data_IF_856501517476
#
_entry.id   IF_856501517476
#
_cell.length_a   1.000
_cell.length_b   1.000
_cell.length_c   1.000
_cell.angle_alpha   90.00
_cell.angle_beta   90.00
_cell.angle_gamma   90.00
#
_symmetry.space_group_name_H-M   'P 1'
#
loop_
_entity.id
_entity.type
_entity.pdbx_description
1 polymer ?
#
# COMPACT_ATOMS: atom_id res chain seq x y z
N UNK A 1 -21.20 14.73 -13.53
CA UNK A 1 -19.56 14.69 -14.73
C UNK A 1 -19.61 13.23 -14.99
N UNK A 2 -19.00 13.53 -16.11
CA UNK A 2 -18.34 11.94 -16.61
C UNK A 2 -17.84 11.31 -15.99
N UNK A 3 -17.65 9.99 -15.87
CA UNK A 3 -16.58 9.40 -15.48
C UNK A 3 -14.60 9.72 -15.82
N UNK A 4 -15.08 9.75 -17.32
CA UNK A 4 -13.87 10.42 -17.94
C UNK A 4 -13.38 11.57 -17.28
N UNK A 5 -14.09 12.83 -17.11
CA UNK A 5 -13.43 13.75 -16.83
C UNK A 5 -13.29 13.99 -15.46
N UNK A 6 -14.16 13.22 -14.37
CA UNK A 6 -13.95 13.20 -13.16
C UNK A 6 -12.57 12.46 -12.76
N UNK A 7 -12.08 11.38 -13.38
CA UNK A 7 -10.49 10.66 -13.36
C UNK A 7 -9.83 11.88 -13.79
N UNK A 8 -9.84 12.62 -14.99
CA UNK A 8 -8.72 13.67 -14.99
C UNK A 8 -8.77 14.80 -13.71
N UNK A 9 -9.80 15.13 -13.42
CA UNK A 9 -10.09 16.11 -12.14
C UNK A 9 -9.74 15.51 -10.66
N UNK A 10 -9.76 14.36 -10.56
CA UNK A 10 -9.03 13.38 -9.58
C UNK A 10 -7.50 13.31 -10.03
N UNK A 11 -6.94 13.11 -11.13
CA UNK A 11 -5.25 13.29 -11.32
C UNK A 11 -4.87 14.50 -10.94
N UNK A 12 -5.50 15.61 -11.42
CA UNK A 12 -5.06 17.21 -11.41
C UNK A 12 -5.12 17.33 -9.77
N UNK A 13 -5.77 16.81 -8.90
CA UNK A 13 -6.24 16.67 -7.51
C UNK A 13 -5.18 16.35 -6.71
N UNK A 14 -4.47 15.09 -7.59
CA UNK A 14 -3.41 14.44 -6.82
C UNK A 14 -2.31 14.67 -7.12
N UNK A 15 -1.80 15.51 -8.06
CA UNK A 15 -0.55 16.01 -8.29
C UNK A 15 0.06 15.94 -9.51
N UNK A 16 -1.07 15.23 -10.43
CA UNK A 16 -0.61 15.60 -12.05
C UNK A 16 -0.06 13.97 -12.22
N UNK A 17 0.52 13.42 -13.57
CA UNK A 17 1.20 12.23 -13.94
C UNK A 17 2.05 11.48 -13.08
N UNK A 18 1.76 10.63 -13.29
CA UNK A 18 2.93 9.15 -12.37
C UNK A 18 4.17 9.35 -13.90
N UNK A 19 5.47 9.43 -12.83
CA UNK A 19 6.93 8.72 -13.39
C UNK A 19 7.15 7.93 -13.70
N UNK A 20 7.89 7.41 -14.72
CA UNK A 20 8.23 6.23 -15.55
C UNK A 20 8.88 5.76 -14.74
N UNK A 21 8.22 4.23 -13.90
CA UNK A 21 9.08 3.33 -13.04
C UNK A 21 10.20 3.10 -13.31
N UNK A 22 11.28 3.17 -12.15
CA UNK A 22 12.53 2.86 -12.38
C UNK A 22 12.63 1.46 -11.95
N UNK A 23 13.53 0.73 -12.37
CA UNK A 23 13.76 -0.76 -12.23
C UNK A 23 14.22 -0.45 -10.82
N UNK A 24 13.19 -2.20 -10.41
CA UNK A 24 12.53 -2.19 -9.15
C UNK A 24 13.86 -2.65 -7.82
N UNK A 25 15.10 -2.65 -8.33
CA UNK A 25 16.09 -3.10 -7.76
C UNK A 25 16.02 -4.17 -6.53
N UNK A 26 15.27 -4.81 -6.57
CA UNK A 26 14.71 -5.94 -5.08
C UNK A 26 15.40 -6.38 -4.93
N UNK A 27 15.68 -6.42 -3.56
CA UNK A 27 16.89 -7.54 -2.79
C UNK A 27 16.28 -7.93 -1.86
N UNK A 28 16.22 -9.52 -1.60
CA UNK A 28 15.60 -10.27 -0.23
C UNK A 28 16.87 -10.00 0.20
N UNK A 29 16.33 -10.06 1.84
CA UNK A 29 17.03 -9.91 2.96
C UNK A 29 17.20 -11.19 3.42
N UNK A 30 16.08 -11.70 4.19
CA UNK A 30 16.11 -12.90 4.62
C UNK A 30 14.87 -14.06 4.72
N UNK A 31 14.91 -15.19 4.88
CA UNK A 31 13.66 -15.99 4.57
C UNK A 31 13.59 -17.00 6.04
N UNK A 32 12.55 -16.35 6.41
CA UNK A 32 11.59 -17.14 7.56
C UNK A 32 10.53 -18.41 7.19
N UNK A 33 10.89 -19.62 7.31
CA UNK A 33 10.04 -20.45 7.38
C UNK A 33 8.80 -20.17 8.05
N UNK A 34 7.58 -20.89 8.03
CA UNK A 34 6.46 -20.80 8.92
C UNK A 34 5.44 -22.19 8.41
N UNK A 35 4.83 -22.46 9.28
CA UNK A 35 3.81 -23.22 9.36
C UNK A 35 3.39 -23.07 7.62
N UNK A 36 3.37 -24.18 6.59
CA UNK A 36 2.58 -23.98 5.35
C UNK A 36 3.06 -22.68 4.34
N UNK A 37 3.85 -22.04 4.52
CA UNK A 37 3.91 -20.38 3.93
C UNK A 37 5.94 -20.44 4.37
N UNK A 38 6.76 -19.77 3.52
CA UNK A 38 7.37 -18.83 4.28
C UNK A 38 7.53 -17.56 3.85
N UNK A 39 8.06 -16.64 4.76
CA UNK A 39 7.82 -15.82 4.51
C UNK A 39 9.48 -15.10 3.98
N UNK A 40 9.67 -14.12 2.98
CA UNK A 40 11.24 -13.38 2.31
C UNK A 40 10.63 -11.58 2.60
N UNK A 41 12.04 -11.71 3.38
CA UNK A 41 11.82 -9.66 3.94
C UNK A 41 12.32 -9.35 2.61
N UNK A 42 12.02 -8.54 2.18
CA UNK A 42 13.34 -7.75 1.08
C UNK A 42 12.75 -6.59 1.06
N UNK A 43 12.96 -5.52 0.27
CA UNK A 43 12.80 -4.00 -0.31
C UNK A 43 12.85 -4.22 -1.80
N UNK A 44 12.47 -3.33 -2.67
CA UNK A 44 11.99 -2.91 -4.40
C UNK A 44 11.96 -1.42 -3.75
N UNK A 45 12.20 -0.13 -5.34
CA UNK A 45 12.23 1.15 -5.45
C UNK A 45 11.02 1.09 -6.37
N UNK A 46 10.20 2.21 -5.15
CA UNK A 46 8.93 3.09 -6.29
C UNK A 46 10.21 4.04 -7.07
N UNK A 47 10.06 4.58 -6.11
CA UNK A 47 11.28 5.72 -7.20
C UNK A 47 12.87 5.90 -7.07
N UNK A 48 13.73 6.32 -7.52
CA UNK A 48 15.37 6.37 -7.58
C UNK A 48 15.17 6.52 -6.22
N UNK A 49 15.82 5.69 -5.00
CA UNK A 49 16.49 5.85 -3.85
C UNK A 49 15.06 5.67 -2.52
N UNK A 50 14.09 5.38 -3.23
CA UNK A 50 12.88 5.18 -2.32
C UNK A 50 12.61 3.81 -2.18
N UNK A 51 13.08 3.25 -1.39
CA UNK A 51 13.05 1.95 -0.97
C UNK A 51 11.74 1.61 -0.08
N UNK A 52 11.00 0.72 -0.32
CA UNK A 52 10.41 0.16 0.05
C UNK A 52 9.89 -1.44 0.92
N UNK A 53 10.33 -1.09 1.95
CA UNK A 53 10.57 -2.49 2.92
C UNK A 53 9.06 -3.48 2.76
N UNK A 54 9.39 -4.36 2.44
CA UNK A 54 8.35 -5.50 2.17
C UNK A 54 8.71 -7.10 2.88
N UNK A 55 7.09 -7.73 2.83
CA UNK A 55 6.85 -9.29 3.50
C UNK A 55 6.92 -9.96 2.62
N UNK A 56 6.94 -10.70 1.33
CA UNK A 56 6.62 -11.58 0.70
C UNK A 56 6.36 -12.96 0.81
N UNK A 57 5.07 -13.10 1.09
CA UNK A 57 4.09 -14.48 2.13
C UNK A 57 4.18 -15.57 0.41
N UNK A 58 4.95 -16.59 0.69
CA UNK A 58 4.40 -17.34 -0.36
C UNK A 58 4.48 -18.70 -0.16
N UNK A 59 3.39 -19.49 -0.06
CA UNK A 59 2.73 -21.22 0.47
C UNK A 59 3.71 -21.75 -0.05
N UNK A 60 4.04 -23.24 0.50
CA UNK A 60 4.93 -24.14 0.59
C UNK A 60 4.28 -24.51 -1.18
N UNK A 61 3.08 -25.23 -1.42
CA UNK A 61 3.02 -25.40 -2.69
C UNK A 61 3.25 -24.52 -3.71
N UNK A 62 3.73 -23.37 -3.71
CA UNK A 62 3.45 -22.89 -4.83
C UNK A 62 5.18 -22.32 -5.26
N UNK A 63 5.83 -22.58 -6.24
CA UNK A 63 7.13 -22.76 -6.89
C UNK A 63 6.27 -21.79 -8.78
N UNK A 64 7.58 -21.77 -8.96
CA UNK A 64 7.81 -21.59 -10.66
C UNK A 64 6.49 -22.30 -11.43
N UNK A 65 7.03 -23.02 -11.27
CA UNK A 65 6.31 -24.25 -12.16
C UNK A 65 4.77 -24.71 -11.48
N UNK A 66 4.42 -23.92 -10.57
CA UNK A 66 3.07 -24.06 -10.11
C UNK A 66 2.69 -22.64 -9.11
N UNK A 67 2.53 -21.59 -10.09
CA UNK A 67 2.28 -20.36 -9.68
C UNK A 67 1.06 -19.96 -9.12
N UNK A 68 0.47 -18.99 -8.40
CA UNK A 68 -0.60 -18.79 -7.88
C UNK A 68 -0.97 -17.22 -7.70
N UNK A 69 -2.57 -17.12 -7.89
CA UNK A 69 -3.01 -15.67 -7.74
C UNK A 69 -2.09 -14.78 -6.28
N UNK A 70 -2.17 -13.54 -6.69
CA UNK A 70 -1.33 -13.04 -5.45
C UNK A 70 -2.06 -12.08 -4.91
N UNK A 71 -2.11 -11.25 -3.58
CA UNK A 71 -3.05 -10.30 -3.07
C UNK A 71 -1.82 -8.74 -2.61
N UNK A 72 -1.83 -7.95 -3.05
CA UNK A 72 -1.41 -6.80 -2.32
C UNK A 72 -2.21 -6.29 -0.85
N UNK A 73 -1.50 -6.61 0.17
CA UNK A 73 -2.11 -6.30 1.26
C UNK A 73 -1.49 -5.54 2.27
N UNK A 74 -2.46 -4.19 2.40
CA UNK A 74 -1.82 -2.90 2.96
C UNK A 74 -2.73 -2.68 4.61
N UNK A 75 -1.48 -2.88 5.59
CA UNK A 75 -1.77 -2.74 7.04
C UNK A 75 -2.50 -0.59 7.11
N UNK A 76 -3.21 -1.17 9.16
CA UNK A 76 -4.10 0.17 8.72
C UNK A 76 -2.93 0.99 9.48
N UNK A 77 -3.41 2.06 9.60
CA UNK A 77 -2.80 3.20 10.58
C UNK A 77 -2.94 3.03 12.10
N UNK A 78 -4.30 2.87 12.84
CA UNK A 78 -4.08 2.53 14.20
C UNK A 78 -2.79 3.50 15.33
N UNK A 79 -2.60 4.64 14.95
CA UNK A 79 -1.70 5.50 15.95
C UNK A 79 -0.46 4.61 16.17
N UNK A 80 -0.31 3.58 15.38
CA UNK A 80 0.85 2.75 15.54
C UNK A 80 1.89 2.20 14.91
N UNK A 81 2.08 3.70 14.90
CA UNK A 81 3.85 4.22 13.53
C UNK A 81 4.81 3.03 13.67
N UNK A 82 4.81 1.94 14.39
CA UNK A 82 5.97 1.09 14.43
C UNK A 82 5.23 -0.51 13.51
N UNK A 83 4.17 -0.71 13.23
CA UNK A 83 3.55 -1.97 12.67
C UNK A 83 3.38 -1.03 10.88
N UNK A 84 3.84 -1.84 10.57
CA UNK A 84 3.40 -1.70 8.91
C UNK A 84 3.19 -3.06 8.52
N UNK A 85 3.89 -3.47 7.89
CA UNK A 85 3.86 -4.74 6.77
C UNK A 85 3.79 -6.25 8.10
N UNK A 86 4.89 -5.99 8.95
CA UNK A 86 4.48 -7.03 10.38
C UNK A 86 3.20 -7.41 11.03
N UNK A 87 2.21 -6.45 10.46
CA UNK A 87 1.01 -6.72 11.67
C UNK A 87 0.56 -8.15 10.52
N UNK A 88 0.05 -7.41 8.97
CA UNK A 88 -0.69 -8.24 7.99
C UNK A 88 0.52 -9.57 7.99
N UNK A 89 1.27 -9.26 8.00
CA UNK A 89 2.60 -10.36 8.17
C UNK A 89 2.00 -11.41 8.74
N UNK A 90 1.57 -11.61 10.35
CA UNK A 90 1.17 -11.92 10.87
C UNK A 90 2.82 -12.47 11.76
N UNK A 91 4.02 -11.14 11.92
CA UNK A 91 4.94 -10.93 12.59
C UNK A 91 4.52 -10.56 14.24
N UNK A 92 3.27 -9.53 14.14
CA UNK A 92 3.72 -8.46 15.34
C UNK A 92 1.87 -8.01 15.13
N UNK A 93 2.06 -6.62 16.18
CA UNK A 93 0.48 -6.82 16.13
C UNK A 93 -0.97 -7.09 16.42
N UNK A 94 -2.13 -6.76 16.13
CA UNK A 94 -3.14 -7.62 16.70
C UNK A 94 -3.55 -8.68 15.69
N UNK A 95 -3.72 -10.19 15.89
CA UNK A 95 -4.21 -11.19 15.11
C UNK A 95 -5.61 -10.84 14.15
N UNK A 96 -6.07 -10.40 14.82
CA UNK A 96 -7.30 -10.16 13.80
C UNK A 96 -7.24 -9.53 12.67
N UNK A 97 -5.70 -8.84 12.62
CA UNK A 97 -5.32 -7.84 11.54
C UNK A 97 -4.41 -8.74 10.73
N UNK A 98 -3.95 -10.09 11.03
CA UNK A 98 -2.88 -10.91 10.55
C UNK A 98 -3.48 -11.53 8.61
N UNK A 99 -3.98 -10.93 8.44
CA UNK A 99 -4.84 -10.90 6.96
C UNK A 99 -4.06 -11.79 6.02
N UNK A 100 -2.68 -10.93 6.12
CA UNK A 100 -2.26 -11.44 5.03
C UNK A 100 -1.42 -13.19 4.82
N UNK A 101 -0.99 -13.71 6.41
CA UNK A 101 -0.88 -14.45 7.07
C UNK A 101 -1.43 -15.72 6.29
N UNK A 102 -3.16 -15.13 7.14
CA UNK A 102 -4.15 -16.49 6.75
C UNK A 102 -4.52 -16.40 5.15
N UNK A 103 -4.41 -15.17 4.36
CA UNK A 103 -4.17 -15.52 3.03
C UNK A 103 -3.91 -16.76 2.34
N UNK A 104 -1.65 -16.29 2.84
CA UNK A 104 -0.73 -17.67 2.59
C UNK A 104 -1.17 -18.70 2.51
N UNK A 105 -2.27 -18.85 3.68
CA UNK A 105 -2.60 -20.23 4.20
C UNK A 105 -3.59 -20.83 3.41
N UNK A 106 -4.82 -19.94 2.72
CA UNK A 106 -5.21 -20.33 1.69
C UNK A 106 -4.76 -20.13 0.19
N UNK A 107 -3.55 -20.55 -0.05
CA UNK A 107 -2.17 -20.73 -1.10
C UNK A 107 -2.28 -19.14 -2.02
N UNK A 108 -2.68 -18.30 -1.82
CA UNK A 108 -1.99 -16.96 -2.03
C UNK A 108 -0.77 -16.24 -2.00
N UNK A 109 0.05 -16.06 -3.02
CA UNK A 109 0.78 -15.25 -2.78
C UNK A 109 0.59 -13.89 -2.12
N UNK A 110 1.39 -13.38 -1.29
CA UNK A 110 0.93 -12.04 -0.14
C UNK A 110 1.95 -11.19 0.04
N UNK A 111 2.19 -10.01 -0.75
CA UNK A 111 2.93 -9.07 -0.39
C UNK A 111 2.32 -7.89 0.91
N UNK A 112 3.17 -7.65 1.57
CA UNK A 112 2.68 -6.80 2.78
C UNK A 112 4.01 -5.47 2.27
N UNK A 113 3.37 -4.85 2.16
CA UNK A 113 4.31 -3.29 1.90
C UNK A 113 4.40 -2.30 3.19
N UNK A 114 5.70 -1.86 3.41
CA UNK A 114 5.17 -0.72 4.82
C UNK A 114 4.72 0.57 4.17
N UNK A 115 3.61 1.09 4.23
CA UNK A 115 3.48 2.42 4.34
C UNK A 115 4.42 3.82 4.41
N UNK A 116 4.22 4.41 3.75
CA UNK A 116 4.98 6.05 3.70
C UNK A 116 4.77 6.33 5.38
N UNK A 117 6.29 6.32 6.00
CA UNK A 117 6.32 6.62 7.58
C UNK A 117 5.76 5.57 8.49
N UNK A 118 5.51 4.29 8.15
CA UNK A 118 5.52 3.37 8.62
C UNK A 118 6.50 2.50 8.98
N UNK A 119 6.76 1.59 9.82
CA UNK A 119 7.43 0.64 10.40
C UNK A 119 9.01 0.93 9.56
N UNK A 120 9.64 0.55 8.87
CA UNK A 120 11.17 0.56 8.29
C UNK A 120 11.16 2.14 7.92
N UNK A 121 10.25 2.56 7.47
CA UNK A 121 9.75 3.89 6.60
C UNK A 121 9.66 5.43 7.44
N UNK A 122 9.55 5.33 8.68
CA UNK A 122 10.08 6.02 9.84
C UNK A 122 10.84 7.19 9.15
N UNK A 123 11.38 8.35 10.34
CA UNK A 123 11.83 9.35 9.79
C UNK A 123 13.47 9.01 10.03
N UNK A 124 14.31 8.46 8.92
CA UNK A 124 15.34 8.12 9.04
C UNK A 124 16.25 8.73 9.67
N UNK A 125 16.57 10.21 10.22
CA UNK A 125 17.30 10.90 11.34
C UNK A 125 16.58 10.90 12.16
N UNK A 126 15.69 10.39 12.86
CA UNK A 126 14.96 10.22 13.67
C UNK A 126 14.80 11.45 14.50
N UNK A 127 14.73 12.58 14.25
CA UNK A 127 14.11 14.04 14.16
C UNK A 127 12.79 14.01 14.42
N UNK A 128 12.15 13.81 13.71
CA UNK A 128 10.53 13.80 13.56
C UNK A 128 9.89 12.30 13.82
N UNK A 129 9.18 11.97 14.62
CA UNK A 129 8.68 10.93 15.76
C UNK A 129 7.44 10.71 15.19
N UNK A 130 6.43 9.44 14.74
CA UNK A 130 5.47 9.02 14.57
C UNK A 130 4.78 9.97 13.50
N UNK A 131 3.73 10.48 14.06
CA UNK A 131 2.70 11.54 13.21
C UNK A 131 3.07 12.75 13.14
N UNK A 132 4.85 12.94 13.79
CA UNK A 132 5.29 14.50 13.35
C UNK A 132 5.80 13.95 11.79
N UNK A 133 6.51 13.03 11.66
CA UNK A 133 7.43 12.70 10.73
C UNK A 133 6.15 12.69 9.04
N UNK A 134 4.67 11.85 9.42
CA UNK A 134 3.94 12.05 8.60
C UNK A 134 3.38 13.16 8.14
N UNK A 135 3.46 14.43 8.78
CA UNK A 135 2.34 15.54 9.02
C UNK A 135 4.06 16.17 8.20
N UNK A 136 5.08 15.87 8.71
CA UNK A 136 6.10 16.56 7.73
C UNK A 136 6.07 16.00 6.04
N UNK A 137 5.97 14.83 6.10
CA UNK A 137 5.62 14.06 4.61
C UNK A 137 4.39 14.34 3.72
N UNK A 138 3.52 15.08 4.41
CA UNK A 138 2.07 15.69 4.14
C UNK A 138 2.64 16.98 3.33
N UNK A 139 2.91 17.79 4.22
CA UNK A 139 3.27 18.96 4.13
C UNK A 139 4.11 18.91 2.91
N UNK A 140 5.73 18.04 2.69
CA UNK A 140 6.20 18.00 1.58
C UNK A 140 5.94 17.77 0.37
N UNK A 141 4.73 16.97 0.01
CA UNK A 141 3.69 16.72 -1.09
C UNK A 141 2.96 17.73 -1.20
N UNK A 142 2.63 18.32 -0.45
CA UNK A 142 1.47 19.89 -0.78
C UNK A 142 2.85 20.80 -1.67
N UNK A 143 3.61 20.96 -1.00
CA UNK A 143 4.81 22.02 -1.06
C UNK A 143 5.14 21.62 -2.46
N UNK A 144 5.40 20.54 -3.04
CA UNK A 144 5.95 19.60 -4.24
C UNK A 144 4.96 19.83 -5.61
N UNK A 145 3.16 20.53 -5.07
CA UNK A 145 2.04 20.88 -5.89
C UNK A 145 1.81 18.89 -5.99
N UNK A 146 1.61 17.83 -4.69
CA UNK A 146 0.82 16.69 -5.01
C UNK A 146 0.21 16.65 -3.32
N UNK A 147 -0.68 15.37 -3.38
CA UNK A 147 -0.76 15.65 -2.03
C UNK A 147 -0.46 14.01 -1.80
N UNK A 148 -0.45 13.28 -0.35
CA UNK A 148 0.17 11.99 0.09
C UNK A 148 -0.32 10.58 -0.61
N UNK A 149 -1.80 10.90 -1.18
CA UNK A 149 -2.35 9.94 -1.84
C UNK A 149 -1.75 9.98 -3.25
N UNK A 150 -1.08 10.78 -3.44
CA UNK A 150 -0.79 10.25 -5.16
C UNK A 150 0.40 9.79 -4.82
N UNK A 151 1.43 9.87 -3.53
CA UNK A 151 2.74 8.88 -3.26
C UNK A 151 1.78 7.51 -2.70
N UNK A 152 1.00 7.19 -2.49
CA UNK A 152 0.59 5.67 -1.79
C UNK A 152 -0.01 5.19 -2.69
N UNK A 153 -0.56 5.75 -4.01
CA UNK A 153 -0.87 5.02 -5.37
C UNK A 153 0.09 4.36 -6.17
N UNK A 154 1.26 5.62 -6.22
CA UNK A 154 2.45 5.54 -6.81
C UNK A 154 2.93 3.86 -6.21
N UNK A 155 3.21 3.99 -5.00
CA UNK A 155 3.82 3.09 -4.46
C UNK A 155 2.65 1.52 -4.18
N UNK A 156 2.01 1.77 -4.67
CA UNK A 156 1.03 0.71 -4.75
C UNK A 156 0.44 0.01 -6.26
N UNK A 157 1.05 0.85 -7.45
CA UNK A 157 1.65 0.47 -8.46
C UNK A 157 2.80 -0.18 -8.39
N UNK A 158 3.83 0.27 -7.55
CA UNK A 158 4.91 -0.68 -7.49
C UNK A 158 5.00 -1.57 -7.13
N UNK A 159 4.12 -2.12 -5.86
CA UNK A 159 3.90 -3.42 -5.50
C UNK A 159 3.28 -3.84 -6.43
N UNK A 160 2.95 -3.72 -7.70
CA UNK A 160 1.76 -4.35 -8.79
C UNK A 160 2.93 -4.88 -9.52
N UNK A 161 4.00 -3.82 -9.67
CA UNK A 161 4.96 -4.43 -10.38
C UNK A 161 6.18 -5.40 -9.53
N UNK A 162 6.14 -5.35 -8.96
CA UNK A 162 6.97 -6.30 -8.57
C UNK A 162 6.11 -7.92 -7.71
N UNK A 163 5.09 -8.04 -7.34
CA UNK A 163 4.20 -8.88 -7.76
C UNK A 163 4.73 -9.76 -9.20
N UNK A 164 4.38 -9.07 -10.09
CA UNK A 164 4.29 -9.83 -11.55
C UNK A 164 5.75 -9.75 -11.93
N UNK A 165 6.67 -9.63 -11.37
CA UNK A 165 7.85 -9.60 -11.44
C UNK A 165 8.44 -11.38 -10.87
N UNK A 166 7.41 -11.90 -9.91
CA UNK A 166 7.52 -13.02 -9.42
C UNK A 166 6.92 -14.05 -10.60
N UNK A 167 8.32 -14.90 -10.23
CA UNK A 167 8.05 -16.23 -11.36
C UNK A 167 6.80 -17.47 -10.35
N UNK A 168 6.49 -17.20 -9.16
CA UNK A 168 5.54 -17.60 -8.13
C UNK A 168 4.54 -17.07 -8.42
N UNK A 169 4.21 -15.95 -8.96
CA UNK A 169 2.74 -15.44 -9.19
C UNK A 169 1.89 -15.29 -10.73
N UNK A 170 1.17 -15.54 -10.96
CA UNK A 170 0.27 -15.80 -11.96
C UNK A 170 -0.07 -13.80 -11.79
N UNK A 171 0.51 -13.62 -13.15
CA UNK A 171 0.97 -12.30 -13.25
C UNK A 171 -0.78 -11.63 -13.56
N UNK A 172 -1.54 -12.47 -13.88
CA UNK A 172 -3.24 -11.36 -14.83
C UNK A 172 -4.36 -11.73 -13.54
N UNK A 173 -3.85 -12.47 -12.01
CA UNK A 173 -4.69 -13.01 -11.15
C UNK A 173 -3.87 -12.26 -9.52
N UNK A 174 -4.07 -10.86 -9.92
CA UNK A 174 -3.64 -9.86 -8.80
C UNK A 174 -4.84 -9.34 -7.95
N UNK A 175 -4.95 -9.71 -7.13
CA UNK A 175 -5.77 -8.90 -5.75
C UNK A 175 -5.17 -7.87 -5.13
N UNK A 176 -5.82 -7.14 -4.60
CA UNK A 176 -5.46 -5.89 -3.61
C UNK A 176 -6.46 -5.63 -2.61
N UNK A 177 -6.15 -5.78 -1.04
CA UNK A 177 -7.01 -5.69 0.48
C UNK A 177 -6.42 -4.35 1.03
N UNK A 178 -7.17 -3.95 2.00
CA UNK A 178 -6.64 -2.95 2.76
C UNK A 178 -7.82 -3.11 3.44
N UNK A 179 -6.72 -2.79 5.61
CA UNK A 179 -8.12 -2.47 6.36
C UNK A 179 -7.69 -0.54 6.94
N UNK A 180 -8.68 -0.57 6.99
CA UNK A 180 -8.99 0.91 7.58
C UNK A 180 -7.74 1.78 7.03
N UNK A 181 -6.76 2.67 7.29
CA UNK A 181 -5.82 3.57 6.22
C UNK A 181 -5.60 2.10 5.12
N UNK A 182 -5.40 1.62 4.70
CA UNK A 182 -5.27 0.62 3.84
C UNK A 182 -6.57 0.37 3.05
N UNK A 183 -7.66 0.54 3.55
CA UNK A 183 -8.98 0.49 2.85
C UNK A 183 -9.06 1.61 1.98
N UNK A 184 -8.19 2.77 2.34
CA UNK A 184 -8.02 4.12 1.70
C UNK A 184 -7.62 3.75 0.63
N UNK A 185 -6.05 2.84 0.47
CA UNK A 185 -5.20 3.39 -0.22
C UNK A 185 -6.13 2.29 -1.39
N UNK A 186 -6.28 1.13 -0.97
CA UNK A 186 -7.12 0.04 -1.94
C UNK A 186 -8.25 0.93 -3.14
N UNK A 187 -8.69 1.55 -2.53
CA UNK A 187 -9.83 2.42 -3.31
C UNK A 187 -9.24 3.61 -4.00
N UNK A 188 -8.22 4.34 -3.69
CA UNK A 188 -7.47 5.69 -4.07
C UNK A 188 -6.66 4.85 -5.16
N UNK A 189 -6.19 3.79 -5.34
CA UNK A 189 -5.26 2.55 -6.34
C UNK A 189 -6.60 2.67 -7.64
N UNK A 190 -7.35 1.94 -7.49
CA UNK A 190 -8.64 1.43 -8.46
C UNK A 190 -8.90 1.99 -9.57
N UNK A 191 -8.78 3.10 -9.50
CA UNK A 191 -9.12 3.84 -10.93
C UNK A 191 -7.52 3.84 -11.62
N UNK A 192 -6.42 3.45 -11.33
CA UNK A 192 -5.15 3.82 -11.82
C UNK A 192 -4.30 2.62 -11.96
N UNK A 193 -4.89 1.72 -11.86
CA UNK A 193 -4.03 -0.04 -11.64
C UNK A 193 -5.00 -1.07 -12.24
N UNK A 194 -5.36 -1.03 -13.52
CA UNK A 194 -6.23 -2.13 -14.36
C UNK A 194 -5.55 -3.09 -14.01
N UNK A 195 -4.28 -3.79 -13.89
CA UNK A 195 -3.85 -4.98 -13.43
C UNK A 195 -4.48 -5.60 -12.03
N UNK A 196 -4.79 -4.91 -11.14
CA UNK A 196 -5.76 -5.44 -10.10
C UNK A 196 -7.23 -5.91 -10.37
N UNK A 197 -7.63 -7.33 -10.44
CA UNK A 197 -8.70 -7.90 -10.73
C UNK A 197 -9.82 -7.81 -9.59
N UNK A 198 -9.36 -7.66 -8.30
CA UNK A 198 -10.25 -7.72 -7.36
C UNK A 198 -9.71 -6.20 -6.41
N UNK A 199 -10.48 -5.75 -5.49
CA UNK A 199 -10.02 -4.87 -4.50
C UNK A 199 -11.28 -5.07 -3.62
N UNK A 200 -10.61 -4.97 -2.20
CA UNK A 200 -11.23 -5.62 -1.10
C UNK A 200 -10.96 -4.29 0.06
N UNK A 201 -11.80 -3.54 0.42
CA UNK A 201 -11.20 -2.25 1.92
C UNK A 201 -12.19 -3.43 2.67
N UNK A 202 -11.69 -3.18 4.22
CA UNK A 202 -12.51 -3.17 5.06
C UNK A 202 -12.13 -2.10 5.93
N UNK A 203 -13.46 -2.18 6.67
CA UNK A 203 -13.88 -0.56 7.52
C UNK A 203 -13.29 0.74 7.16
N UNK A 204 -13.47 1.21 5.69
CA UNK A 204 -12.73 2.71 5.75
C UNK A 204 -12.95 3.03 4.27
N UNK A 205 -14.50 4.03 4.24
CA UNK A 205 -14.42 4.74 2.88
C UNK A 205 -15.57 6.19 3.34
N UNK A 206 -14.67 7.05 3.74
CA UNK A 206 -15.03 8.41 4.48
C UNK A 206 -15.66 9.34 3.11
N UNK A 207 -16.62 10.15 3.41
CA UNK A 207 -16.53 11.17 2.74
C UNK A 207 -16.34 12.84 3.12
N UNK A 208 -15.67 13.78 2.63
CA UNK A 208 -15.75 14.99 2.69
C UNK A 208 -16.38 15.14 3.67
N UNK A 209 -17.33 15.31 3.42
CA UNK A 209 -18.46 16.09 4.01
C UNK A 209 -18.57 15.56 5.60
N UNK A 210 -18.69 14.13 5.72
CA UNK A 210 -18.52 13.49 6.98
C UNK A 210 -16.93 13.53 7.77
N UNK A 211 -15.81 13.85 7.38
CA UNK A 211 -14.99 14.01 8.11
C UNK A 211 -14.87 15.56 8.39
N UNK A 212 -15.57 17.04 8.07
CA UNK A 212 -15.63 18.37 7.84
C UNK A 212 -16.50 18.28 9.21
N UNK A 213 -17.95 17.61 9.21
CA UNK A 213 -18.96 17.82 10.06
C UNK A 213 -18.19 17.02 11.13
N UNK A 214 -17.65 16.35 11.78
CA UNK A 214 -17.21 15.65 12.60
C UNK A 214 -15.71 16.29 13.19
N UNK A 215 -15.50 16.77 12.32
CA UNK A 215 -13.77 17.76 12.88
C UNK A 215 -12.98 16.36 12.82
N UNK A 216 -12.70 15.52 12.10
CA UNK A 216 -11.87 14.55 12.03
C UNK A 216 -10.26 14.80 11.45
N UNK A 217 -9.20 14.66 12.13
CA UNK A 217 -8.22 14.56 11.62
C UNK A 217 -8.00 13.02 11.16
N UNK A 218 -8.63 12.85 10.21
CA UNK A 218 -8.53 10.89 9.35
C UNK A 218 -7.16 11.00 8.57
N UNK A 219 -6.85 10.07 8.16
CA UNK A 219 -5.42 9.75 7.61
C UNK A 219 -5.35 10.34 6.38
N UNK A 220 -4.26 10.87 6.51
CA UNK A 220 -3.57 11.80 5.19
C UNK A 220 -3.67 11.64 3.77
N UNK A 221 -3.55 10.88 3.33
CA UNK A 221 -4.60 10.51 1.93
C UNK A 221 -5.68 10.65 1.47
N UNK A 222 -6.65 10.89 2.36
CA UNK A 222 -7.97 11.37 2.02
C UNK A 222 -7.81 12.48 1.61
N UNK A 223 -7.20 13.68 2.04
CA UNK A 223 -7.03 15.02 1.75
C UNK A 223 -6.77 15.55 0.13
N UNK A 224 -7.08 14.77 -0.41
CA UNK A 224 -6.79 15.39 -2.16
C UNK A 224 -7.77 17.06 -2.02
N UNK A 225 -6.76 17.86 -2.83
CA UNK A 225 -7.41 18.89 -3.27
C UNK A 225 -7.98 19.14 -4.47
N UNK A 226 -9.15 19.68 -4.39
CA UNK A 226 -10.30 20.44 -5.46
C UNK A 226 -11.30 19.25 -6.13
N UNK A 227 -11.38 17.99 -5.12
CA UNK A 227 -12.57 17.29 -5.52
C UNK A 227 -12.99 17.03 -4.50
N UNK A 228 -13.41 18.28 -3.24
CA UNK A 228 -14.38 18.11 -1.85
C UNK A 228 -15.98 17.95 -2.79
N UNK A 229 -16.43 18.67 -3.94
CA UNK A 229 -17.78 18.54 -4.27
C UNK A 229 -18.38 17.29 -5.17
N UNK A 230 -16.72 16.42 -5.29
CA UNK A 230 -17.26 14.84 -5.53
C UNK A 230 -17.66 13.59 -4.52
N UNK A 231 -17.38 14.04 -3.57
CA UNK A 231 -17.17 13.08 -2.16
C UNK A 231 -17.40 13.69 -0.76
#
# INVERSE_FOLDING_TARGET
MPPAEFKQKLLAGLGGDWPEPPALNAKLRETIQKDGYRIESLTYEAEPGDAIPALLLIPDMVSPAHPAPAVAVWHQHAGQYHLGKSEPAGLAGNQMHHTGAALAKEGFVVLCPDALCFEERQDPTGKLKTGNFERFEFLRYVVAGKCMAWKNILDMKRAIDFLQSRPEVIDEKIGCYGHSMGSTHTWLVGPWEPRIKCLVGNCCLPTYKGIHREHMLHCFPNFIPGIYEYG
#
